data_IF_833814607913
#
_entry.id   IF_833814607913
#
_cell.length_a   1.000
_cell.length_b   1.000
_cell.length_c   1.000
_cell.angle_alpha   90.00
_cell.angle_beta   90.00
_cell.angle_gamma   90.00
#
_symmetry.space_group_name_H-M   'P 1'
#
loop_
_entity.id
_entity.type
_entity.pdbx_description
1 polymer ?
#
# COMPACT_ATOMS: atom_id res chain seq x y z
N UNK A 1 -92.08 -7.50 31.45
CA UNK A 1 -91.08 -7.67 30.00
C UNK A 1 -90.15 -6.77 30.18
N UNK A 2 -90.08 -6.05 30.53
CA UNK A 2 -88.82 -5.02 30.78
C UNK A 2 -87.68 -5.28 31.24
N UNK A 3 -87.57 -5.85 32.51
CA UNK A 3 -86.07 -6.33 32.95
C UNK A 3 -85.22 -7.09 32.26
N UNK A 4 -85.04 -7.66 31.22
CA UNK A 4 -84.90 -8.57 30.05
C UNK A 4 -83.90 -8.13 29.44
N UNK A 5 -84.83 -6.19 28.90
CA UNK A 5 -83.76 -5.68 27.97
C UNK A 5 -82.89 -4.55 28.59
N UNK A 6 -83.10 -4.15 29.70
CA UNK A 6 -82.18 -3.48 30.72
C UNK A 6 -80.81 -4.37 31.00
N UNK A 7 -80.70 -5.86 31.04
CA UNK A 7 -79.50 -6.50 30.66
C UNK A 7 -78.85 -7.05 30.06
N UNK A 8 -79.99 -7.17 28.49
CA UNK A 8 -79.09 -7.09 27.52
C UNK A 8 -77.98 -5.97 26.98
N UNK A 9 -78.82 -4.96 27.10
CA UNK A 9 -78.19 -3.48 26.97
C UNK A 9 -76.92 -3.23 27.88
N UNK A 10 -76.84 -3.50 29.00
CA UNK A 10 -75.70 -3.67 29.53
C UNK A 10 -74.52 -4.59 29.34
N UNK A 11 -74.71 -5.82 29.23
CA UNK A 11 -74.03 -7.05 28.17
C UNK A 11 -73.96 -6.01 27.61
N UNK A 12 -74.35 -5.75 26.06
CA UNK A 12 -73.88 -5.29 25.13
C UNK A 12 -72.57 -3.59 25.28
N UNK A 13 -72.68 -3.13 26.13
CA UNK A 13 -71.90 -1.94 26.63
C UNK A 13 -70.65 -2.83 27.02
N UNK A 14 -70.54 -4.02 27.94
CA UNK A 14 -69.92 -4.36 28.23
C UNK A 14 -68.80 -5.11 27.34
N UNK A 15 -69.77 -5.60 26.27
CA UNK A 15 -69.10 -6.95 25.03
C UNK A 15 -68.25 -5.45 23.93
N UNK A 16 -69.37 -4.27 24.05
CA UNK A 16 -68.22 -3.37 23.55
C UNK A 16 -67.37 -2.80 23.24
N UNK A 17 -67.65 -2.64 25.14
CA UNK A 17 -66.48 -2.05 26.09
C UNK A 17 -65.03 -2.92 25.37
N UNK A 18 -64.88 -3.85 25.42
CA UNK A 18 -64.26 -5.43 25.59
C UNK A 18 -63.71 -5.29 24.23
N UNK A 19 -64.64 -5.36 23.57
CA UNK A 19 -64.26 -5.14 21.70
C UNK A 19 -63.28 -3.83 21.48
N UNK A 20 -63.70 -2.50 21.57
CA UNK A 20 -62.74 -1.65 21.82
C UNK A 20 -61.39 -1.86 22.27
N UNK A 21 -61.27 -2.27 23.65
CA UNK A 21 -60.06 -2.57 24.17
C UNK A 21 -58.98 -3.45 23.08
N UNK A 22 -60.18 -4.06 22.86
CA UNK A 22 -59.38 -4.99 22.34
C UNK A 22 -58.63 -4.70 20.45
N UNK A 23 -59.44 -3.96 20.19
CA UNK A 23 -59.29 -3.25 19.20
C UNK A 23 -57.73 -2.11 18.98
N UNK A 24 -58.46 -1.22 20.23
CA UNK A 24 -57.14 -0.52 20.57
C UNK A 24 -56.00 -1.38 20.87
N UNK A 25 -55.92 -1.75 21.55
CA UNK A 25 -54.84 -2.82 21.44
C UNK A 25 -54.07 -3.62 20.76
N UNK A 26 -54.67 -3.79 19.23
CA UNK A 26 -54.20 -4.31 18.22
C UNK A 26 -54.11 -3.07 17.07
N UNK A 27 -54.44 -2.29 17.33
CA UNK A 27 -53.70 -0.78 16.89
C UNK A 27 -52.60 -0.48 17.10
N UNK A 28 -52.82 -0.74 18.32
CA UNK A 28 -51.19 0.20 19.37
C UNK A 28 -50.10 -1.39 18.58
N UNK A 29 -50.25 -2.30 18.87
CA UNK A 29 -49.69 -3.66 18.87
C UNK A 29 -48.93 -3.16 17.27
N UNK A 30 -50.04 -3.01 16.38
CA UNK A 30 -49.48 -3.30 14.97
C UNK A 30 -48.39 -1.65 14.66
N UNK A 31 -48.94 -0.35 15.53
CA UNK A 31 -48.22 0.82 15.67
C UNK A 31 -46.71 0.65 16.18
N UNK A 32 -46.63 0.10 16.94
CA UNK A 32 -44.98 -0.66 17.67
C UNK A 32 -44.36 -2.01 16.52
N UNK A 33 -44.51 -2.02 15.89
CA UNK A 33 -44.77 -3.48 15.55
C UNK A 33 -43.61 -2.84 13.58
N UNK A 34 -44.57 -1.94 13.35
CA UNK A 34 -44.32 -0.67 12.25
C UNK A 34 -43.18 -0.23 12.89
N UNK A 35 -43.16 0.86 14.29
CA UNK A 35 -42.10 1.34 14.52
C UNK A 35 -40.64 0.13 14.73
N UNK A 36 -40.61 -0.95 15.02
CA UNK A 36 -39.34 -1.47 15.66
C UNK A 36 -38.97 -1.97 13.72
N UNK A 37 -39.75 -2.06 13.19
CA UNK A 37 -39.52 -2.96 11.87
C UNK A 37 -38.74 -1.97 11.07
N UNK A 38 -39.36 -0.66 11.35
CA UNK A 38 -38.75 0.44 10.34
C UNK A 38 -37.32 0.78 10.65
N UNK A 39 -37.39 0.98 12.12
CA UNK A 39 -36.27 1.28 13.35
C UNK A 39 -35.34 0.16 12.93
N UNK A 40 -35.39 -1.17 12.40
CA UNK A 40 -34.34 -2.10 11.70
C UNK A 40 -33.87 -1.85 10.91
N UNK A 41 -34.67 -1.56 9.84
CA UNK A 41 -34.52 -0.99 8.64
C UNK A 41 -33.49 0.08 8.28
N UNK A 42 -34.10 0.96 8.92
CA UNK A 42 -32.88 2.27 9.23
C UNK A 42 -31.75 2.21 9.63
N UNK A 43 -31.48 1.25 10.37
CA UNK A 43 -30.50 0.89 11.55
C UNK A 43 -29.66 -0.04 10.28
N UNK A 44 -29.67 -0.81 9.52
CA UNK A 44 -29.53 -1.76 8.35
C UNK A 44 -28.95 -0.60 7.56
N UNK A 45 -30.13 0.04 7.12
CA UNK A 45 -29.29 1.55 6.18
C UNK A 45 -28.06 1.68 6.23
N UNK A 46 -28.24 2.48 7.01
CA UNK A 46 -27.16 3.43 7.70
C UNK A 46 -26.04 2.42 7.78
N UNK A 47 -25.67 1.25 8.70
CA UNK A 47 -25.00 0.38 8.31
C UNK A 47 -24.44 0.19 6.74
N UNK A 48 -25.23 -0.56 6.08
CA UNK A 48 -24.87 -0.03 4.94
C UNK A 48 -24.21 1.14 3.93
N UNK A 49 -24.45 2.17 4.66
CA UNK A 49 -23.68 3.42 3.86
C UNK A 49 -22.86 3.93 4.51
N UNK A 50 -22.37 3.38 5.76
CA UNK A 50 -20.84 3.87 6.46
C UNK A 50 -20.03 2.43 5.84
N UNK A 51 -20.60 1.55 5.58
CA UNK A 51 -19.97 0.44 4.93
C UNK A 51 -19.39 0.58 3.03
N UNK A 52 -20.39 1.66 2.42
CA UNK A 52 -20.15 1.64 1.18
C UNK A 52 -19.11 2.93 0.57
N UNK A 53 -19.09 3.55 1.99
CA UNK A 53 -17.86 4.91 2.02
C UNK A 53 -16.66 3.93 2.11
N UNK A 54 -16.50 2.93 2.98
CA UNK A 54 -14.93 1.80 3.24
C UNK A 54 -14.95 1.35 1.58
N UNK A 55 -15.72 0.89 1.29
CA UNK A 55 -15.43 -0.17 0.22
C UNK A 55 -15.07 1.18 -1.16
N UNK A 56 -15.99 2.52 -1.05
CA UNK A 56 -15.54 3.65 -1.75
C UNK A 56 -13.96 4.27 -1.96
N UNK A 57 -13.39 3.87 -0.69
CA UNK A 57 -11.93 4.20 -0.60
C UNK A 57 -10.62 3.03 -0.76
N UNK A 58 -11.54 1.51 -1.45
CA UNK A 58 -10.47 0.88 -1.90
C UNK A 58 -11.38 0.38 -3.61
N UNK A 59 -12.33 1.04 -3.93
CA UNK A 59 -12.12 1.34 -5.73
C UNK A 59 -10.93 1.82 -6.18
N UNK A 60 -10.24 1.26 -7.05
CA UNK A 60 -9.25 1.61 -7.51
C UNK A 60 -9.79 2.33 -8.81
N UNK A 61 -9.22 3.78 -9.07
CA UNK A 61 -9.77 4.50 -9.70
C UNK A 61 -10.14 5.68 -9.20
N UNK A 62 -10.86 5.27 -8.36
CA UNK A 62 -11.91 6.39 -7.65
C UNK A 62 -10.23 7.52 -6.84
N UNK A 63 -10.72 8.76 -6.90
CA UNK A 63 -10.42 10.04 -6.31
C UNK A 63 -9.67 9.39 -4.45
N UNK A 64 -10.96 8.85 -3.51
CA UNK A 64 -10.88 8.51 -2.51
C UNK A 64 -9.65 7.24 -2.26
N UNK A 65 -9.58 6.42 -3.44
CA UNK A 65 -8.19 5.51 -3.13
C UNK A 65 -6.78 6.50 -3.40
N UNK A 66 -6.70 7.35 -4.20
CA UNK A 66 -5.68 7.87 -4.33
C UNK A 66 -5.08 8.75 -3.39
N UNK A 67 -6.30 9.58 -2.43
CA UNK A 67 -6.16 10.12 -1.28
C UNK A 67 -5.48 8.74 -0.28
N UNK A 68 -6.15 7.63 0.07
CA UNK A 68 -5.94 6.73 0.73
C UNK A 68 -4.48 6.14 0.84
N UNK A 69 -4.34 5.88 -0.84
CA UNK A 69 -2.85 5.57 -1.16
C UNK A 69 -1.82 6.56 -0.79
N UNK A 70 -2.16 7.97 -1.01
CA UNK A 70 -1.04 9.29 -0.27
C UNK A 70 -1.49 9.17 1.32
N UNK A 71 -2.20 9.19 1.79
CA UNK A 71 -2.10 9.11 3.33
C UNK A 71 -1.16 7.84 3.90
N UNK A 72 -1.10 6.68 3.07
CA UNK A 72 -0.48 5.64 3.40
C UNK A 72 0.72 5.97 2.72
N UNK A 73 1.43 6.07 2.12
CA UNK A 73 2.64 6.60 1.48
C UNK A 73 3.35 7.76 2.35
N UNK A 74 2.64 8.33 3.15
CA UNK A 74 3.03 9.47 4.33
C UNK A 74 3.36 8.73 5.78
N UNK A 75 2.30 7.79 6.23
CA UNK A 75 2.08 7.07 7.04
C UNK A 75 3.69 6.57 6.96
N UNK A 76 4.13 5.75 5.76
CA UNK A 76 5.08 4.73 5.93
C UNK A 76 6.69 5.77 6.17
N UNK A 77 6.44 6.89 5.36
CA UNK A 77 7.93 7.85 5.37
C UNK A 77 8.19 8.50 6.59
N UNK A 78 7.04 8.93 7.30
CA UNK A 78 6.85 9.94 8.62
C UNK A 78 6.64 9.55 9.41
N UNK A 79 6.15 7.99 9.37
CA UNK A 79 5.50 7.60 10.34
C UNK A 79 4.48 8.29 11.63
N UNK A 80 3.97 9.13 10.83
CA UNK A 80 2.82 9.86 11.72
C UNK A 80 1.76 10.42 10.55
N UNK A 81 0.45 10.72 10.74
CA UNK A 81 -0.43 11.66 9.84
C UNK A 81 -0.35 12.58 10.14
N UNK A 82 0.46 13.09 10.86
CA UNK A 82 0.19 14.84 11.71
C UNK A 82 0.49 16.20 10.46
N UNK A 83 1.27 15.56 8.96
CA UNK A 83 1.88 16.68 8.38
C UNK A 83 1.07 16.37 6.72
N UNK A 84 -0.09 15.58 6.60
CA UNK A 84 -0.76 15.54 5.68
C UNK A 84 -1.39 16.40 5.34
N UNK A 85 -1.89 17.09 4.34
CA UNK A 85 -2.84 17.94 4.40
C UNK A 85 -4.40 17.91 5.23
N UNK A 86 -4.92 16.37 5.07
CA UNK A 86 -5.98 15.96 5.67
C UNK A 86 -5.73 15.45 6.95
N UNK A 87 -4.86 15.53 7.41
CA UNK A 87 -4.60 14.51 8.84
C UNK A 87 -5.36 13.42 9.26
N UNK A 88 -5.11 12.56 8.79
CA UNK A 88 -5.31 11.16 8.59
C UNK A 88 -7.24 11.21 8.32
N UNK A 89 -7.47 12.17 7.86
CA UNK A 89 -8.87 11.90 7.15
C UNK A 89 -9.41 11.83 5.50
N UNK A 90 -10.19 11.07 4.94
CA UNK A 90 -10.61 11.87 3.89
C UNK A 90 -11.83 11.59 3.59
N UNK A 91 -12.17 12.71 2.83
CA UNK A 91 -13.18 13.57 2.69
C UNK A 91 -13.92 13.45 1.56
N UNK A 92 -14.90 12.56 1.93
CA UNK A 92 -16.24 12.24 0.38
C UNK A 92 -16.86 13.30 -0.18
N UNK A 93 -17.15 13.26 -1.19
CA UNK A 93 -17.85 14.50 -1.61
C UNK A 93 -19.30 14.24 -1.67
N UNK A 94 -20.20 15.41 -1.28
CA UNK A 94 -21.63 15.31 -1.51
C UNK A 94 -22.23 14.27 -2.27
N UNK A 95 -21.67 14.66 -3.33
CA UNK A 95 -22.39 13.99 -4.56
C UNK A 95 -22.19 12.38 -4.67
N UNK A 96 -21.18 12.21 -3.96
CA UNK A 96 -21.11 10.60 -3.72
C UNK A 96 -21.49 10.01 -2.36
N UNK A 97 -21.95 10.91 -1.31
CA UNK A 97 -23.05 10.73 -0.43
C UNK A 97 -24.70 10.36 -0.45
N UNK A 98 -25.00 9.93 0.36
CA UNK A 98 -26.25 9.36 0.24
C UNK A 98 -27.05 11.04 0.50
N UNK A 99 -28.14 11.75 0.50
CA UNK A 99 -29.21 12.64 0.63
C UNK A 99 -29.05 12.67 2.14
N UNK A 100 -29.22 11.73 2.53
CA UNK A 100 -30.21 11.67 4.24
C UNK A 100 -28.83 11.32 4.90
N UNK A 101 -27.46 11.30 4.46
CA UNK A 101 -26.56 11.44 5.19
C UNK A 101 -25.82 12.12 5.38
N UNK A 102 -25.13 13.22 6.10
CA UNK A 102 -24.18 13.93 6.69
C UNK A 102 -23.03 13.85 7.02
N UNK A 103 -22.97 12.51 7.02
CA UNK A 103 -21.36 12.43 7.63
C UNK A 103 -20.45 12.01 6.71
N UNK A 104 -19.44 12.85 6.22
CA UNK A 104 -19.08 12.74 4.77
C UNK A 104 -17.04 12.44 5.43
N UNK A 105 -17.15 12.25 6.32
CA UNK A 105 -15.42 12.08 7.01
C UNK A 105 -15.21 10.70 7.57
N UNK A 106 -14.17 10.07 6.49
CA UNK A 106 -13.33 8.55 6.81
C UNK A 106 -12.30 9.25 7.71
N UNK A 107 -12.01 8.06 8.87
CA UNK A 107 -10.62 8.40 9.59
C UNK A 107 -9.75 7.33 9.34
N UNK A 108 -8.44 7.80 8.99
CA UNK A 108 -7.53 6.21 8.62
C UNK A 108 -6.49 6.47 10.13
N UNK A 109 -6.36 4.89 10.23
CA UNK A 109 -5.22 4.36 11.45
C UNK A 109 -4.09 3.81 11.34
N UNK A 110 -3.29 3.72 12.14
CA UNK A 110 -2.22 2.38 11.60
C UNK A 110 -1.96 1.59 12.75
N UNK A 111 -2.41 0.03 12.78
CA UNK A 111 -1.82 -0.52 14.34
C UNK A 111 -0.98 -2.00 13.53
N UNK A 112 -0.05 -2.14 14.88
CA UNK A 112 0.95 -3.31 14.37
C UNK A 112 -0.28 -4.83 15.24
N UNK A 113 -0.21 -5.84 14.01
CA UNK A 113 -0.45 -7.19 14.40
C UNK A 113 0.02 -8.36 13.54
N UNK A 114 0.69 -9.07 14.40
CA UNK A 114 1.52 -10.19 14.04
C UNK A 114 3.03 -9.39 14.40
N UNK A 115 3.50 -8.32 14.22
CA UNK A 115 4.69 -7.74 13.59
C UNK A 115 4.56 -7.51 12.01
N UNK A 116 3.43 -7.14 11.13
CA UNK A 116 2.55 -6.91 10.12
C UNK A 116 2.00 -5.45 10.47
N UNK A 117 2.26 -4.59 9.78
CA UNK A 117 1.91 -2.94 9.74
C UNK A 117 0.55 -3.21 8.95
N UNK A 118 -0.89 -2.58 9.53
CA UNK A 118 -1.97 -2.91 8.88
C UNK A 118 -2.92 -1.72 9.22
N UNK A 119 -3.58 -1.20 8.57
CA UNK A 119 -4.41 -0.26 8.09
C UNK A 119 -6.01 -0.43 8.73
N UNK A 120 -6.47 0.18 9.57
CA UNK A 120 -7.80 0.69 9.81
C UNK A 120 -8.50 1.52 9.49
N UNK A 121 -9.59 1.77 8.74
CA UNK A 121 -10.24 2.84 7.93
C UNK A 121 -11.96 2.55 9.27
N UNK A 122 -12.63 4.00 9.52
CA UNK A 122 -13.68 4.38 10.35
C UNK A 122 -14.73 5.25 9.43
N UNK A 123 -15.70 4.32 8.71
CA UNK A 123 -16.63 5.53 8.69
C UNK A 123 -17.93 5.59 9.37
N UNK A 124 -18.75 6.83 9.35
CA UNK A 124 -19.37 6.82 10.01
C UNK A 124 -20.57 7.68 9.10
N UNK A 125 -21.61 7.01 9.64
CA UNK A 125 -23.08 7.54 8.66
C UNK A 125 -24.12 7.77 9.55
N UNK A 126 -25.18 8.60 9.26
CA UNK A 126 -26.39 9.08 9.71
C UNK A 126 -27.92 8.68 8.32
N UNK A 127 -28.52 7.66 9.31
CA UNK A 127 -29.96 7.85 8.10
C UNK A 127 -31.20 7.55 9.17
N UNK A 128 -31.79 8.80 8.81
CA UNK A 128 -32.97 9.04 9.82
C UNK A 128 -32.44 9.07 11.02
N UNK A 129 -31.69 10.17 11.42
CA UNK A 129 -31.35 10.01 12.87
C UNK A 129 -30.61 9.32 13.73
N UNK A 130 -30.44 8.04 13.05
CA UNK A 130 -30.47 6.67 13.41
C UNK A 130 -28.10 6.57 12.58
N UNK A 131 -27.35 6.93 13.86
CA UNK A 131 -25.96 7.13 13.77
C UNK A 131 -25.29 5.77 14.06
N UNK A 132 -24.77 5.17 12.75
CA UNK A 132 -23.80 4.16 12.63
C UNK A 132 -21.99 4.30 12.43
N UNK A 133 -21.39 3.47 12.90
CA UNK A 133 -19.78 3.71 12.90
C UNK A 133 -19.79 2.14 12.15
N UNK A 134 -18.90 2.05 11.35
CA UNK A 134 -18.55 1.16 10.59
C UNK A 134 -16.87 0.97 10.76
N UNK A 135 -16.09 -0.34 11.02
CA UNK A 135 -14.45 -0.05 11.32
C UNK A 135 -14.12 -1.34 10.25
N UNK A 136 -13.30 -0.29 9.24
CA UNK A 136 -12.48 -1.61 8.19
C UNK A 136 -11.25 -2.27 8.88
N UNK A 137 -10.57 -2.80 8.15
CA UNK A 137 -9.06 -3.43 8.79
C UNK A 137 -8.47 -4.40 7.22
N UNK A 138 -7.55 -3.22 6.94
CA UNK A 138 -6.92 -4.24 5.68
C UNK A 138 -5.38 -4.01 5.68
N UNK A 139 -4.91 -4.88 4.74
CA UNK A 139 -3.15 -5.07 4.89
C UNK A 139 -2.55 -3.57 4.28
N UNK A 140 -1.90 -3.27 4.24
CA UNK A 140 -1.21 -1.80 4.00
C UNK A 140 0.01 -2.23 2.23
N UNK A 141 0.85 -3.34 3.12
CA UNK A 141 2.04 -3.82 1.92
C UNK A 141 1.62 -5.21 1.37
N UNK A 142 1.91 -4.48 -0.48
CA UNK A 142 1.63 -6.04 -1.20
C UNK A 142 1.95 -7.12 -0.62
N UNK A 143 1.20 -8.32 -0.43
CA UNK A 143 1.97 -9.85 -0.06
C UNK A 143 3.37 -10.06 -0.40
N UNK A 144 2.96 -9.85 -2.06
CA UNK A 144 4.38 -10.37 -2.66
C UNK A 144 6.38 -9.61 -2.09
N UNK A 145 5.73 -8.53 -1.25
CA UNK A 145 6.88 -8.03 -0.85
C UNK A 145 7.14 -8.22 0.58
N UNK A 146 6.59 -8.92 1.39
CA UNK A 146 6.65 -9.49 2.79
C UNK A 146 6.62 -10.53 2.97
N UNK A 147 7.75 -11.11 2.29
CA UNK A 147 8.46 -12.32 1.52
C UNK A 147 9.48 -12.94 3.42
N UNK A 148 9.71 -11.69 4.28
CA UNK A 148 11.01 -11.90 5.02
C UNK A 148 11.87 -12.22 4.52
N UNK A 149 12.31 -12.51 3.15
CA UNK A 149 13.64 -12.65 2.53
C UNK A 149 14.00 -12.23 1.67
N UNK A 150 15.64 -11.75 2.10
CA UNK A 150 16.53 -10.66 0.52
C UNK A 150 16.52 -10.83 -0.70
N UNK A 151 15.82 -11.65 -0.65
CA UNK A 151 15.66 -12.29 -2.40
C UNK A 151 14.48 -12.29 -3.00
N UNK A 152 13.48 -11.83 -4.27
CA UNK A 152 12.41 -12.05 -4.51
C UNK A 152 12.36 -11.57 -5.66
N UNK A 153 12.15 -12.92 -6.06
CA UNK A 153 11.75 -14.12 -7.60
C UNK A 153 10.81 -15.25 -7.28
N UNK A 154 10.60 -15.47 -8.44
CA UNK A 154 9.55 -16.75 -8.84
C UNK A 154 9.64 -17.87 -8.09
N UNK A 155 11.18 -18.09 -7.74
CA UNK A 155 11.62 -19.54 -6.67
C UNK A 155 11.07 -19.39 -5.44
N UNK A 156 11.17 -17.93 -5.11
CA UNK A 156 11.16 -17.59 -3.51
C UNK A 156 9.71 -17.30 -3.17
N UNK A 157 8.69 -16.91 -4.15
CA UNK A 157 7.31 -16.80 -4.28
C UNK A 157 6.46 -18.08 -4.16
N UNK A 158 6.89 -19.64 -4.94
CA UNK A 158 6.36 -20.69 -5.30
C UNK A 158 5.31 -20.89 -3.49
N UNK A 159 5.54 -20.48 -2.55
CA UNK A 159 4.31 -20.68 -1.72
C UNK A 159 2.93 -20.30 -1.78
N UNK A 160 3.23 -18.90 -3.18
CA UNK A 160 1.57 -18.11 -3.22
C UNK A 160 1.52 -18.82 -4.42
N UNK A 161 -0.30 -18.68 -4.69
CA UNK A 161 -0.64 -19.06 -5.90
C UNK A 161 -0.11 -18.50 -7.46
N UNK A 162 0.66 -19.69 -8.16
CA UNK A 162 1.66 -19.56 -9.61
C UNK A 162 1.04 -18.86 -10.35
N UNK A 163 -0.40 -19.15 -10.49
CA UNK A 163 -1.10 -17.84 -11.98
C UNK A 163 -0.84 -16.17 -11.51
N UNK A 164 -0.85 -15.55 -9.93
CA UNK A 164 -0.77 -14.55 -10.08
C UNK A 164 0.40 -14.03 -9.64
N UNK A 165 1.82 -14.71 -9.48
CA UNK A 165 3.15 -14.60 -9.57
C UNK A 165 3.76 -14.32 -10.98
N UNK A 166 3.36 -14.72 -11.85
CA UNK A 166 3.85 -14.81 -13.50
C UNK A 166 2.86 -13.19 -13.74
N UNK A 167 1.67 -12.59 -13.31
CA UNK A 167 1.15 -11.42 -13.65
C UNK A 167 1.89 -10.61 -12.90
N UNK A 168 2.26 -10.78 -11.33
CA UNK A 168 2.68 -9.77 -10.74
C UNK A 168 4.30 -9.03 -11.52
N UNK A 169 5.03 -10.27 -11.49
CA UNK A 169 6.42 -10.06 -12.19
C UNK A 169 6.60 -9.53 -13.40
N UNK A 170 5.37 -9.62 -14.27
CA UNK A 170 5.63 -9.16 -15.63
C UNK A 170 4.83 -7.86 -15.46
N UNK A 171 4.09 -7.62 -14.74
CA UNK A 171 3.59 -6.22 -14.52
C UNK A 171 4.30 -5.07 -13.70
N UNK A 172 5.24 -5.70 -12.86
CA UNK A 172 6.43 -5.19 -12.26
C UNK A 172 7.10 -5.13 -12.91
N UNK A 173 7.94 -5.88 -13.94
CA UNK A 173 8.97 -5.45 -14.79
C UNK A 173 9.08 -4.85 -16.08
N UNK A 174 7.71 -5.18 -16.87
CA UNK A 174 7.36 -4.49 -18.55
C UNK A 174 6.93 -2.89 -18.17
N UNK A 175 6.68 -2.39 -17.24
CA UNK A 175 6.84 -1.01 -17.43
C UNK A 175 7.15 -0.42 -15.99
N UNK A 176 8.41 -0.95 -15.59
CA UNK A 176 8.97 -0.71 -14.19
C UNK A 176 9.27 0.80 -13.94
N UNK A 177 8.48 1.75 -13.22
CA UNK A 177 8.57 2.91 -13.27
C UNK A 177 8.61 2.98 -11.82
N UNK A 178 9.35 4.06 -11.16
CA UNK A 178 9.02 4.80 -9.84
C UNK A 178 8.20 5.51 -10.16
N UNK A 179 7.52 5.51 -8.72
CA UNK A 179 6.21 6.41 -8.48
C UNK A 179 6.42 7.50 -7.76
N UNK A 180 6.64 9.19 -7.78
CA UNK A 180 6.58 10.12 -6.93
C UNK A 180 5.75 10.24 -6.63
N UNK A 181 5.64 11.02 -5.09
CA UNK A 181 4.32 11.57 -4.63
C UNK A 181 5.04 12.42 -3.98
N UNK A 182 6.57 12.81 -3.62
CA UNK A 182 6.80 14.47 -3.82
C UNK A 182 7.90 14.73 -4.75
N UNK A 183 8.50 16.22 -4.65
CA UNK A 183 9.22 16.76 -5.38
C UNK A 183 10.80 16.54 -4.49
N UNK A 184 11.10 15.88 -3.88
CA UNK A 184 12.18 15.76 -3.32
C UNK A 184 13.55 14.69 -3.64
N UNK A 185 12.76 13.95 -4.84
CA UNK A 185 13.64 13.17 -5.23
C UNK A 185 13.86 12.92 -7.04
N UNK A 186 15.62 12.83 -7.32
CA UNK A 186 15.70 12.71 -8.51
C UNK A 186 15.92 11.69 -8.63
N UNK A 187 15.06 11.20 -9.88
CA UNK A 187 14.48 9.66 -10.33
C UNK A 187 16.01 9.56 -11.87
N UNK A 188 16.54 9.09 -11.87
CA UNK A 188 17.98 8.82 -13.11
C UNK A 188 17.35 7.69 -13.79
N UNK A 189 16.25 8.31 -15.04
CA UNK A 189 15.84 7.06 -15.83
C UNK A 189 16.45 7.45 -17.06
N UNK A 190 17.20 6.20 -16.94
CA UNK A 190 17.88 6.11 -18.41
C UNK A 190 17.70 5.31 -19.88
N UNK A 191 17.34 5.41 -20.41
CA UNK A 191 16.76 5.40 -21.64
C UNK A 191 18.01 5.36 -23.02
N UNK A 192 18.22 4.01 -23.70
CA UNK A 192 19.45 3.95 -24.66
C UNK A 192 21.05 3.85 -23.96
N UNK A 193 21.50 3.81 -23.08
CA UNK A 193 22.64 3.58 -22.43
C UNK A 193 22.75 2.49 -22.13
N UNK A 194 23.92 1.43 -22.51
CA UNK A 194 24.44 0.07 -22.49
C UNK A 194 25.24 0.52 -21.21
N UNK A 195 25.80 1.17 -20.62
CA UNK A 195 26.97 1.24 -19.61
C UNK A 195 26.91 2.35 -18.82
N UNK A 196 26.98 2.35 -17.56
CA UNK A 196 26.53 3.17 -16.47
C UNK A 196 27.53 3.11 -15.09
N UNK A 197 28.45 3.60 -15.03
CA UNK A 197 29.58 2.97 -13.93
C UNK A 197 29.11 4.32 -12.63
N UNK A 198 28.83 4.23 -11.71
CA UNK A 198 29.01 4.76 -10.70
C UNK A 198 30.01 4.49 -9.69
N UNK A 199 30.54 5.65 -9.45
CA UNK A 199 31.93 6.37 -8.50
C UNK A 199 31.52 6.42 -7.65
N UNK A 200 31.82 6.18 -6.09
CA UNK A 200 31.48 6.30 -4.63
C UNK A 200 32.38 8.03 -4.08
N UNK A 201 33.23 8.41 -5.16
CA UNK A 201 34.21 9.24 -4.39
C UNK A 201 35.16 9.84 -5.40
N UNK A 202 34.60 10.59 -6.09
CA UNK A 202 35.34 11.83 -7.16
C UNK A 202 36.23 12.59 -6.38
N UNK A 203 37.66 12.86 -6.43
CA UNK A 203 38.69 13.16 -5.72
C UNK A 203 38.13 14.80 -5.96
N UNK A 204 37.61 15.32 -7.16
CA UNK A 204 37.15 16.73 -7.39
C UNK A 204 35.89 17.32 -5.98
N UNK A 205 34.91 16.41 -6.58
CA UNK A 205 33.88 17.00 -6.06
C UNK A 205 33.46 16.52 -4.56
N UNK A 206 34.17 15.58 -4.36
CA UNK A 206 33.79 14.57 -3.11
C UNK A 206 32.37 14.01 -3.13
N UNK A 207 31.81 13.89 -4.10
CA UNK A 207 30.36 13.59 -4.68
C UNK A 207 30.40 12.08 -4.85
N UNK A 208 29.26 11.30 -5.20
CA UNK A 208 29.15 10.18 -5.65
C UNK A 208 29.31 10.83 -7.32
N UNK A 209 29.34 10.10 -8.17
CA UNK A 209 30.11 10.44 -9.68
C UNK A 209 29.35 9.25 -10.54
N UNK A 210 28.26 9.89 -11.24
CA UNK A 210 27.48 8.47 -12.38
C UNK A 210 28.17 9.16 -13.81
N UNK A 211 28.78 7.98 -14.41
CA UNK A 211 29.29 8.12 -15.60
C UNK A 211 28.51 7.40 -17.01
N UNK A 212 27.85 8.03 -17.77
CA UNK A 212 27.18 7.38 -18.90
C UNK A 212 27.98 7.21 -20.06
N UNK A 213 27.55 6.19 -20.61
CA UNK A 213 28.19 5.55 -21.86
C UNK A 213 27.39 4.88 -23.15
N UNK A 214 26.84 5.06 -23.81
CA UNK A 214 26.04 4.69 -25.23
C UNK A 214 26.24 3.48 -25.64
N UNK A 215 27.59 2.67 -25.40
CA UNK A 215 28.45 1.25 -26.02
C UNK A 215 29.29 1.27 -24.60
N UNK A 216 29.17 -0.45 -24.43
CA UNK A 216 29.78 -0.91 -23.26
C UNK A 216 31.37 -0.92 -23.51
N UNK A 217 32.00 -0.74 -25.01
CA UNK A 217 33.22 -0.46 -25.10
C UNK A 217 34.21 0.64 -25.44
N UNK A 218 32.71 1.89 -25.23
CA UNK A 218 33.32 3.23 -25.15
C UNK A 218 34.30 3.64 -23.79
N UNK A 219 35.13 4.19 -23.99
CA UNK A 219 36.07 4.66 -22.82
C UNK A 219 35.86 6.12 -22.49
N UNK A 220 35.11 6.67 -23.09
CA UNK A 220 34.77 8.16 -23.14
C UNK A 220 33.19 8.40 -22.31
N UNK A 221 32.81 8.73 -21.57
CA UNK A 221 31.45 9.13 -20.78
C UNK A 221 31.07 9.64 -22.04
N UNK A 222 29.97 9.94 -22.24
CA UNK A 222 28.63 10.96 -22.82
C UNK A 222 28.22 11.77 -21.75
N UNK A 223 27.81 11.65 -20.94
CA UNK A 223 27.90 12.53 -19.73
C UNK A 223 28.12 11.98 -18.38
N UNK A 224 28.22 12.92 -17.44
CA UNK A 224 28.55 13.10 -16.19
C UNK A 224 27.49 14.04 -14.95
N UNK A 225 26.63 12.93 -14.13
CA UNK A 225 26.19 13.36 -13.12
C UNK A 225 26.67 13.08 -11.68
N UNK A 226 26.36 13.99 -10.75
CA UNK A 226 26.97 13.95 -9.61
C UNK A 226 25.68 14.38 -8.46
N UNK A 227 25.32 13.43 -7.54
CA UNK A 227 24.43 13.11 -6.63
C UNK A 227 24.79 14.09 -5.95
N UNK A 228 23.58 14.60 -5.29
CA UNK A 228 23.23 15.53 -3.81
C UNK A 228 23.80 14.93 -2.62
N UNK A 229 23.04 13.91 -2.37
CA UNK A 229 22.84 12.89 -1.47
C UNK A 229 23.85 11.63 -1.64
N UNK A 230 23.70 11.01 -0.46
CA UNK A 230 24.02 9.94 -0.38
C UNK A 230 22.99 8.46 -1.45
N UNK A 231 21.59 9.20 -2.02
CA UNK A 231 20.62 8.12 -2.19
C UNK A 231 20.15 8.42 -4.27
N UNK A 232 20.02 7.15 -4.35
CA UNK A 232 20.23 7.39 -6.18
C UNK A 232 18.47 6.24 -6.25
N UNK A 233 18.06 6.99 -7.20
CA UNK A 233 17.22 6.03 -8.08
C UNK A 233 17.68 5.96 -9.79
N UNK A 234 18.01 5.29 -9.60
CA UNK A 234 18.23 4.48 -11.30
C UNK A 234 17.31 3.65 -11.58
N UNK A 235 17.02 3.99 -13.07
CA UNK A 235 16.47 2.90 -13.92
C UNK A 235 17.61 3.23 -14.76
N UNK A 236 18.00 2.14 -15.33
CA UNK A 236 18.55 1.72 -16.20
C UNK A 236 17.63 0.58 -17.26
N UNK A 237 17.12 0.88 -18.66
CA UNK A 237 16.23 0.65 -19.76
C UNK A 237 17.62 0.07 -20.83
N UNK A 238 17.44 -1.05 -21.76
CA UNK A 238 17.92 -0.97 -22.89
C UNK A 238 16.94 -1.80 -23.17
N UNK A 239 16.88 -1.51 -24.92
CA UNK A 239 15.93 -2.48 -25.53
C UNK A 239 16.34 -3.87 -25.86
N UNK A 240 17.58 -4.03 -26.11
CA UNK A 240 17.98 -5.72 -25.92
C UNK A 240 18.48 -6.26 -24.88
N UNK A 241 17.99 -5.21 -23.94
CA UNK A 241 18.19 -5.63 -22.36
C UNK A 241 19.96 -6.03 -21.98
N UNK A 242 20.28 -5.53 -22.12
CA UNK A 242 21.91 -5.73 -22.05
C UNK A 242 22.56 -4.78 -21.43
N UNK A 243 21.93 -3.61 -20.13
CA UNK A 243 22.35 -2.52 -19.67
C UNK A 243 23.59 -3.48 -18.47
N UNK A 244 24.46 -2.53 -18.39
CA UNK A 244 25.73 -2.86 -17.68
C UNK A 244 25.53 -1.37 -16.19
N UNK A 245 25.17 -1.76 -15.30
CA UNK A 245 25.74 -1.10 -14.24
C UNK A 245 26.95 -1.42 -13.50
N UNK A 246 27.97 -0.79 -13.33
CA UNK A 246 29.27 -0.97 -12.72
C UNK A 246 29.28 -0.21 -11.76
N UNK A 247 29.48 -0.53 -10.44
CA UNK A 247 29.68 0.11 -8.80
C UNK A 247 30.91 0.33 -8.78
N UNK A 248 31.55 1.41 -8.22
CA UNK A 248 33.13 1.55 -7.79
C UNK A 248 32.94 1.79 -6.12
N UNK A 249 32.73 1.05 -5.41
CA UNK A 249 33.58 1.47 -3.79
C UNK A 249 34.79 1.84 -3.84
N UNK A 250 35.43 3.07 -3.52
CA UNK A 250 36.92 2.71 -3.15
C UNK A 250 37.39 3.18 -1.76
N UNK A 251 38.50 2.53 -1.29
CA UNK A 251 38.63 2.30 0.11
C UNK A 251 39.14 3.94 0.92
N UNK A 252 38.45 4.65 0.22
CA UNK A 252 39.23 6.06 0.64
C UNK A 252 38.14 6.28 1.97
N UNK A 253 36.82 6.06 2.37
CA UNK A 253 35.83 6.45 3.31
C UNK A 253 35.65 4.93 3.89
N UNK A 254 35.95 5.10 5.21
CA UNK A 254 35.56 4.00 6.11
C UNK A 254 33.87 3.08 5.88
N UNK A 255 33.18 4.24 5.36
CA UNK A 255 31.88 3.95 5.04
C UNK A 255 30.88 4.33 4.00
N UNK A 256 31.76 4.12 3.16
CA UNK A 256 31.09 4.15 1.44
C UNK A 256 29.13 3.87 1.93
N UNK A 257 28.12 3.95 2.21
CA UNK A 257 27.14 3.42 1.92
C UNK A 257 26.70 4.04 0.93
N UNK A 258 25.84 4.27 0.40
CA UNK A 258 25.02 4.02 -0.90
C UNK A 258 23.79 3.48 -0.69
N UNK A 259 22.38 4.47 -0.54
CA UNK A 259 21.11 3.90 0.02
C UNK A 259 20.18 4.42 -1.44
N UNK A 260 19.34 3.79 -1.78
CA UNK A 260 18.07 3.91 -2.31
C UNK A 260 17.44 2.76 -3.38
N UNK A 261 17.12 2.34 -4.62
CA UNK A 261 16.86 1.84 -5.42
C UNK A 261 17.92 1.93 -7.11
N UNK A 262 18.14 0.55 -7.35
CA UNK A 262 18.76 0.70 -8.52
C UNK A 262 17.94 -0.51 -9.36
N UNK A 263 17.58 0.17 -10.53
CA UNK A 263 16.82 -1.09 -11.67
C UNK A 263 17.49 -1.46 -12.95
N UNK A 264 17.92 -2.54 -13.29
CA UNK A 264 18.74 -2.77 -14.72
C UNK A 264 18.50 -3.77 -15.75
N UNK A 265 18.06 -3.50 -16.76
CA UNK A 265 18.02 -4.62 -17.64
C UNK A 265 18.78 -5.25 -17.86
N UNK A 266 19.64 -6.42 -17.44
CA UNK A 266 21.01 -6.52 -17.49
C UNK A 266 21.73 -6.40 -16.59
N UNK A 267 22.94 -6.69 -16.91
CA UNK A 267 24.13 -6.68 -15.64
C UNK A 267 24.54 -5.83 -14.05
N UNK A 268 24.91 -6.47 -13.29
CA UNK A 268 24.84 -5.56 -12.32
C UNK A 268 26.50 -6.00 -11.30
N UNK A 269 27.67 -4.62 -12.06
CA UNK A 269 29.02 -5.56 -11.20
C UNK A 269 29.61 -4.56 -10.37
N UNK A 270 29.87 -5.22 -8.97
CA UNK A 270 29.93 -4.66 -7.98
C UNK A 270 31.48 -5.01 -7.99
N UNK A 271 32.23 -3.46 -7.61
CA UNK A 271 33.68 -3.87 -7.13
C UNK A 271 33.69 -3.36 -6.05
N UNK A 272 34.63 -3.69 -5.41
CA UNK A 272 35.49 -3.06 -3.60
C UNK A 272 34.32 -3.01 -2.93
N UNK A 273 34.48 -3.00 -1.69
CA UNK A 273 33.92 -2.89 -0.46
C UNK A 273 32.83 -2.39 -0.55
N UNK A 274 31.75 -2.27 -1.01
CA UNK A 274 30.38 -1.64 -1.33
C UNK A 274 29.56 -1.69 0.06
N UNK A 275 28.96 -1.06 0.75
CA UNK A 275 27.57 -1.40 1.53
C UNK A 275 26.75 -0.06 0.72
N UNK A 276 25.65 -1.07 0.45
CA UNK A 276 24.13 -0.63 0.13
C UNK A 276 23.08 -0.60 0.97
N UNK A 277 22.26 0.67 1.09
CA UNK A 277 20.96 0.00 2.00
C UNK A 277 19.93 0.53 0.80
N UNK A 278 18.61 -0.16 0.69
CA UNK A 278 17.89 -0.30 -0.68
C UNK A 278 17.45 -1.77 -1.26
N UNK A 279 16.47 -1.43 -2.68
CA UNK A 279 16.10 -2.33 -3.03
C UNK A 279 17.19 -2.57 -4.48
N UNK A 280 17.44 -3.63 -4.97
CA UNK A 280 17.95 -4.01 -6.29
C UNK A 280 17.24 -4.51 -7.31
N UNK A 281 16.68 -4.28 -8.19
CA UNK A 281 16.05 -4.91 -9.17
C UNK A 281 16.25 -4.98 -10.51
N UNK A 282 16.86 -6.38 -10.96
CA UNK A 282 17.45 -7.28 -11.72
C UNK A 282 16.11 -8.10 -12.89
N UNK A 283 16.72 -7.18 -14.11
CA UNK A 283 15.79 -8.43 -15.36
C UNK A 283 16.53 -8.35 -16.73
N UNK A 284 16.62 -9.90 -16.74
CA UNK A 284 17.09 -11.07 -17.78
C UNK A 284 18.79 -9.93 -17.76
N UNK A 285 18.96 -10.51 -16.58
CA UNK A 285 20.80 -10.34 -16.31
C UNK A 285 21.45 -11.37 -15.17
N UNK A 286 22.44 -10.57 -14.70
CA UNK A 286 22.88 -11.41 -13.39
C UNK A 286 23.78 -10.60 -12.53
N UNK A 287 24.23 -10.64 -11.30
CA UNK A 287 24.92 -10.19 -10.71
C UNK A 287 26.77 -10.64 -10.65
N UNK A 288 27.38 -9.56 -11.00
CA UNK A 288 29.14 -10.23 -10.54
C UNK A 288 29.84 -9.22 -9.60
N UNK A 289 30.44 -9.84 -8.82
CA UNK A 289 31.16 -9.37 -7.86
C UNK A 289 32.65 -9.41 -8.51
N UNK A 290 33.04 -8.37 -8.17
CA UNK A 290 34.64 -8.17 -8.47
C UNK A 290 35.81 -7.46 -7.11
N UNK A 291 35.11 -8.03 -5.83
CA UNK A 291 35.85 -7.43 -5.07
C UNK A 291 36.37 -9.04 -3.95
N UNK A 292 37.39 -8.77 -3.33
CA UNK A 292 38.28 -9.55 -2.21
C UNK A 292 37.31 -9.84 -1.15
N UNK A 293 36.50 -8.42 -0.81
CA UNK A 293 35.84 -8.42 0.38
C UNK A 293 33.92 -8.85 -0.13
N UNK A 294 33.46 -9.41 0.18
CA UNK A 294 31.73 -9.38 0.04
C UNK A 294 31.23 -8.12 0.01
N UNK A 295 30.27 -7.61 -0.89
CA UNK A 295 29.78 -6.64 -0.97
C UNK A 295 28.52 -6.60 0.21
N UNK A 296 28.32 -5.84 1.02
CA UNK A 296 27.72 -5.86 2.32
C UNK A 296 26.05 -5.07 1.64
N UNK A 297 24.38 -5.97 1.04
CA UNK A 297 23.38 -5.37 0.71
C UNK A 297 22.45 -5.53 2.08
N UNK A 298 21.76 -4.53 2.51
CA UNK A 298 20.80 -4.40 3.56
C UNK A 298 19.68 -4.28 2.98
N UNK A 299 18.65 -4.50 2.46
CA UNK A 299 17.60 -4.06 1.76
C UNK A 299 16.41 -5.95 1.33
N UNK A 300 16.52 -5.60 -0.07
CA UNK A 300 15.83 -6.68 -0.89
C UNK A 300 16.40 -6.72 -2.43
N UNK A 301 16.53 -7.97 -2.82
CA UNK A 301 16.64 -7.57 -4.45
C UNK A 301 15.78 -8.34 -4.97
N UNK A 302 15.45 -7.90 -6.20
CA UNK A 302 14.24 -8.34 -6.84
C UNK A 302 14.69 -8.64 -8.28
N UNK A 303 14.05 -9.98 -8.32
CA UNK A 303 15.32 -11.17 -9.63
C UNK A 303 13.66 -11.41 -10.71
N UNK A 304 14.21 -10.91 -11.59
CA UNK A 304 13.13 -11.33 -12.82
C UNK A 304 13.83 -11.92 -14.42
N UNK A 305 13.56 -12.99 -14.57
CA UNK A 305 14.67 -14.23 -15.90
C UNK A 305 16.67 -14.13 -15.80
N UNK A 306 16.29 -14.12 -13.70
CA UNK A 306 17.97 -14.15 -13.09
C UNK A 306 18.65 -15.19 -13.97
N UNK A 307 20.05 -14.71 -14.53
CA UNK A 307 20.71 -15.80 -15.55
C UNK A 307 21.98 -16.19 -15.12
N UNK A 308 22.04 -16.53 -13.83
CA UNK A 308 22.60 -17.31 -12.93
C UNK A 308 22.20 -17.91 -11.78
N UNK A 309 22.43 -19.04 -10.55
CA UNK A 309 21.82 -19.05 -9.88
C UNK A 309 21.60 -18.37 -8.57
N UNK A 310 20.42 -18.12 -8.05
CA UNK A 310 20.49 -17.51 -6.96
C UNK A 310 21.62 -17.62 -5.50
N UNK A 311 21.54 -18.79 -5.58
CA UNK A 311 22.48 -18.84 -4.43
C UNK A 311 24.14 -18.27 -4.54
N UNK A 312 24.51 -18.00 -5.79
CA UNK A 312 25.32 -17.22 -6.35
C UNK A 312 25.66 -16.04 -5.44
N UNK A 313 24.55 -15.21 -5.47
CA UNK A 313 23.95 -14.10 -4.73
C UNK A 313 24.42 -13.98 -3.35
N UNK A 314 23.96 -15.16 -2.47
CA UNK A 314 23.91 -15.31 -1.49
C UNK A 314 25.50 -15.66 -1.04
N UNK A 315 26.17 -16.04 -1.80
CA UNK A 315 28.01 -16.61 -1.86
C UNK A 315 28.32 -15.41 -2.19
N UNK A 316 28.41 -14.10 -2.92
CA UNK A 316 29.45 -13.68 -3.08
C UNK A 316 28.88 -12.08 -2.40
N UNK A 317 27.72 -11.69 -1.84
CA UNK A 317 27.19 -10.81 -1.41
C UNK A 317 26.49 -11.01 0.48
N UNK A 318 27.18 -10.50 1.15
CA UNK A 318 26.85 -9.93 2.74
C UNK A 318 25.04 -9.81 2.54
N UNK A 319 23.84 -10.57 2.47
CA UNK A 319 22.27 -10.29 2.00
C UNK A 319 22.67 -10.02 3.36
N UNK A 320 21.26 -9.26 3.95
CA UNK A 320 20.66 -8.90 5.22
C UNK A 320 19.48 -8.37 4.67
N UNK A 321 17.77 -8.85 4.88
CA UNK A 321 17.32 -8.17 5.04
C UNK A 321 16.45 -7.31 6.25
N UNK A 322 15.83 -6.08 5.57
CA UNK A 322 15.88 -5.27 6.82
C UNK A 322 14.36 -4.24 6.28
N UNK A 323 13.12 -4.79 7.13
CA UNK A 323 11.90 -4.22 6.86
C UNK A 323 11.67 -2.51 6.68
N UNK A 324 12.34 -2.15 7.44
CA UNK A 324 12.61 -0.53 7.86
C UNK A 324 13.27 -0.15 6.64
N UNK A 325 14.35 -0.69 5.85
CA UNK A 325 15.12 -0.33 4.59
C UNK A 325 13.79 -0.55 3.46
N UNK A 326 13.93 -1.65 3.07
CA UNK A 326 12.59 -1.90 2.50
C UNK A 326 11.56 -1.25 2.29
N UNK A 327 10.60 -0.86 3.36
CA UNK A 327 9.54 -0.06 3.28
C UNK A 327 9.84 1.35 2.85
N UNK A 328 10.79 1.72 3.61
CA UNK A 328 11.37 2.98 3.26
C UNK A 328 11.73 3.50 1.42
N UNK A 329 12.19 2.49 0.65
CA UNK A 329 12.19 2.44 -0.71
C UNK A 329 11.45 1.84 -1.49
N UNK A 330 10.74 0.75 -0.97
CA UNK A 330 9.68 0.11 -1.69
C UNK A 330 8.44 1.14 -1.58
N UNK A 331 8.32 2.45 -0.89
CA UNK A 331 6.98 3.04 -1.22
C UNK A 331 7.57 3.65 -2.95
N UNK A 332 8.47 4.01 -3.40
CA UNK A 332 8.25 4.21 -4.80
C UNK A 332 8.33 3.05 -5.82
N UNK A 333 8.16 1.85 -5.63
CA UNK A 333 8.35 0.88 -6.34
C UNK A 333 6.70 0.29 -6.51
N UNK A 334 6.39 0.16 -8.18
CA UNK A 334 4.96 -0.07 -8.18
C UNK A 334 4.41 -1.14 -7.38
N UNK A 335 3.22 -1.01 -7.11
CA UNK A 335 2.32 -2.31 -6.78
C UNK A 335 2.88 -2.46 -5.16
N UNK A 336 3.86 -1.60 -4.54
CA UNK A 336 4.64 -1.80 -3.26
C UNK A 336 3.27 -1.59 -2.15
N UNK A 337 2.23 -0.67 -2.13
CA UNK A 337 1.44 -0.16 -1.35
C UNK A 337 0.34 -0.49 -1.83
N UNK A 338 -0.45 -1.62 -1.32
CA UNK A 338 -1.78 -2.10 -2.33
C UNK A 338 -3.00 -2.70 -1.10
N UNK A 339 -3.60 -1.63 -0.93
CA UNK A 339 -4.06 -2.11 0.77
C UNK A 339 -5.54 -2.85 0.24
N UNK A 340 -5.33 -4.36 1.02
CA UNK A 340 -6.36 -4.76 0.66
C UNK A 340 -7.21 -5.29 2.34
N UNK A 341 -8.62 -4.84 1.89
CA UNK A 341 -9.05 -5.22 3.10
C UNK A 341 -10.00 -6.70 3.50
N UNK A 342 -9.82 -6.98 4.50
CA UNK A 342 -9.83 -7.98 5.32
C UNK A 342 -11.09 -8.13 6.05
N UNK A 343 -11.39 -7.32 6.59
CA UNK A 343 -12.46 -7.56 7.86
C UNK A 343 -13.76 -5.79 7.50
N UNK A 344 -14.57 -6.04 7.27
CA UNK A 344 -15.76 -5.06 7.68
C UNK A 344 -16.28 -5.26 9.41
N UNK A 345 -16.61 -5.04 9.93
CA UNK A 345 -18.00 -5.07 10.95
C UNK A 345 -18.42 -3.47 11.57
N UNK A 346 -19.45 -3.68 11.80
CA UNK A 346 -20.27 -2.72 12.73
C UNK A 346 -19.64 -2.65 14.21
N UNK A 347 -19.60 -1.78 14.76
CA UNK A 347 -18.88 -1.13 15.49
C UNK A 347 -16.98 -1.43 15.79
N UNK A 348 -16.62 -0.65 16.26
CA UNK A 348 -14.93 -0.25 16.66
C UNK A 348 -14.15 0.72 17.17
N UNK A 349 -13.39 0.75 17.97
CA UNK A 349 -12.73 1.14 18.23
C UNK A 349 -11.45 1.43 17.50
N UNK A 350 -10.77 2.41 17.32
CA UNK A 350 -9.38 2.48 16.52
C UNK A 350 -8.44 1.87 17.59
N UNK A 351 -7.94 0.93 17.66
CA UNK A 351 -7.87 0.33 18.74
C UNK A 351 -5.69 0.82 18.81
N UNK A 352 -5.59 1.34 20.17
CA UNK A 352 -4.14 2.24 20.28
C UNK A 352 -3.23 1.61 20.86
#
# INVERSE_FOLDING_TARGET
>A
MDSNRGSIVILSIIVGAIMFLLSSFLLYSIYLDHQIANSSIDHLQSYYLAEDKIYLCFDEGSSYYDELILGLKHYLKYKQFGNSSNKNLIIIDEEDLNPKDTKNEIKLDMFMKNNILNGGILAQSDYENINKRVYGAFTFINPFYSTDKPILSKNTLEDLEEGSIDEFMEQLFNDFKLETFENDIEIIEVNDFQKIDIYFYDEKTRKIRLDFFRYKDEETAVGKKYLSTDEIYLISKDKMKNSEINIYANNVRITDILKGIIYVDGDLNLYGKLNFNGIVAINSGKVNVYSKDRPKIRGMFILNNYKDDEETIEEKIDLQYRQVVVDRFGLYIPDYIKPNLYLVKEGGTIEK
#
